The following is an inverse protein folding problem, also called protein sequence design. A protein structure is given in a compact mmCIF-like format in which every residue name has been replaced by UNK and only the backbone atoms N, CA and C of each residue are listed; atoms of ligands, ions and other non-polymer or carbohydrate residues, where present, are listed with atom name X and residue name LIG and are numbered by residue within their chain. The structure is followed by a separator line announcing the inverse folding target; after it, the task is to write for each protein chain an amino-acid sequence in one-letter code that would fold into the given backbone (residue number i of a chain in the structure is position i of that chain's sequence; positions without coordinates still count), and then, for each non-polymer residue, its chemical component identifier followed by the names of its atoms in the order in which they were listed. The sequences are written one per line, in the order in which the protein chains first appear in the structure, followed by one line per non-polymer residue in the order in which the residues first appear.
data_IF_720608199729
#
_entry.id   IF_720608199729
#
_cell.length_a   1.000
_cell.length_b   1.000
_cell.length_c   1.000
_cell.angle_alpha   90.00
_cell.angle_beta   90.00
_cell.angle_gamma   90.00
#
_symmetry.space_group_name_H-M   'P 1'
#
loop_
_entity.id
_entity.type
_entity.pdbx_description
1 polymer ?
#
# COMPACT_ATOMS: atom_id res chain seq x y z
N UNK A 1 -12.06 -10.09 -17.41
CA UNK A 1 -10.59 -9.20 -17.20
C UNK A 1 -9.46 -10.14 -16.17
N UNK A 2 -8.46 -10.36 -16.59
CA UNK A 2 -7.89 -11.07 -15.96
C UNK A 2 -6.93 -9.63 -14.91
N UNK A 3 -7.55 -9.61 -13.75
CA UNK A 3 -7.12 -8.87 -12.61
C UNK A 3 -5.53 -9.68 -12.43
N UNK A 4 -4.87 -9.01 -13.58
CA UNK A 4 -3.02 -9.64 -13.67
C UNK A 4 -2.85 -9.73 -11.80
N UNK A 5 -2.19 -11.03 -12.41
CA UNK A 5 -0.96 -11.56 -11.24
C UNK A 5 0.28 -10.82 -11.07
N UNK A 6 0.04 -9.22 -11.32
CA UNK A 6 1.41 -8.46 -10.97
C UNK A 6 1.62 -7.88 -9.56
N UNK A 7 0.66 -7.65 -9.12
CA UNK A 7 0.95 -6.96 -7.86
C UNK A 7 1.90 -7.85 -6.44
N UNK A 8 2.01 -9.66 -6.72
CA UNK A 8 2.50 -10.27 -5.56
C UNK A 8 3.93 -9.90 -5.62
N UNK A 9 4.15 -9.42 -6.78
CA UNK A 9 6.19 -9.14 -6.62
C UNK A 9 6.57 -7.49 -6.21
N UNK A 10 5.43 -6.34 -6.10
CA UNK A 10 6.56 -5.15 -6.11
C UNK A 10 6.53 -4.75 -4.24
N UNK A 11 5.73 -5.12 -3.52
CA UNK A 11 6.03 -4.54 -2.55
C UNK A 11 6.46 -5.51 -1.07
N UNK A 12 7.12 -6.73 -1.45
CA UNK A 12 7.45 -7.59 -0.38
C UNK A 12 9.39 -7.43 -0.29
N UNK A 13 9.37 -6.16 -0.85
CA UNK A 13 11.45 -6.25 -0.77
C UNK A 13 11.75 -4.96 -0.64
N UNK A 14 11.16 -3.66 0.17
CA UNK A 14 12.31 -2.42 0.53
C UNK A 14 12.46 -2.18 2.55
N UNK A 15 13.46 -3.34 2.76
CA UNK A 15 13.71 -3.30 3.79
C UNK A 15 14.73 -2.36 4.09
N UNK A 16 14.49 -0.90 4.05
CA UNK A 16 15.16 -0.11 4.51
C UNK A 16 14.59 0.84 5.26
N UNK A 17 15.19 1.48 6.47
CA UNK A 17 14.49 1.61 7.57
C UNK A 17 13.53 2.98 7.52
N UNK A 18 12.97 3.36 6.38
CA UNK A 18 11.79 4.64 6.57
C UNK A 18 11.47 4.85 5.37
N UNK A 19 11.04 4.04 4.48
CA UNK A 19 10.28 3.44 3.19
C UNK A 19 8.91 3.07 3.79
N UNK A 20 7.74 3.42 3.25
CA UNK A 20 6.48 3.08 3.58
C UNK A 20 6.11 1.58 3.13
N UNK A 21 5.82 1.12 4.05
CA UNK A 21 5.21 -0.19 3.18
C UNK A 21 3.98 -0.49 3.01
N UNK A 22 3.42 -1.16 1.51
CA UNK A 22 2.32 -0.96 1.23
C UNK A 22 1.76 -2.58 1.41
N UNK A 23 0.69 -2.94 2.03
CA UNK A 23 0.24 -4.43 1.96
C UNK A 23 -1.44 -4.18 1.38
N UNK A 24 -1.57 -5.53 0.55
CA UNK A 24 -2.94 -5.60 0.22
C UNK A 24 -3.75 -6.47 0.85
N UNK A 25 -4.66 -6.35 1.75
CA UNK A 25 -5.11 -6.99 2.55
C UNK A 25 -6.61 -6.90 1.98
N UNK A 26 -7.09 -8.10 2.64
CA UNK A 26 -9.10 -8.37 2.28
C UNK A 26 -9.64 -8.19 3.86
N UNK A 27 -10.46 -7.03 4.26
CA UNK A 27 -11.51 -6.84 5.46
C UNK A 27 -12.10 -8.09 5.79
N UNK A 28 -12.73 -7.84 6.71
CA UNK A 28 -13.73 -9.35 7.41
C UNK A 28 -14.90 -9.65 6.52
N UNK A 29 -15.15 -8.66 5.68
CA UNK A 29 -16.58 -8.26 4.94
C UNK A 29 -15.78 -9.27 3.53
N UNK A 30 -14.95 -9.06 3.12
CA UNK A 30 -14.28 -9.78 2.02
C UNK A 30 -13.94 -8.60 0.74
N UNK A 31 -13.74 -7.27 1.15
CA UNK A 31 -13.64 -6.20 0.31
C UNK A 31 -11.86 -6.64 0.25
N UNK A 32 -11.19 -5.79 -0.68
CA UNK A 32 -9.77 -5.74 -0.77
C UNK A 32 -9.71 -4.40 -0.47
N UNK A 33 -8.67 -4.56 0.25
CA UNK A 33 -7.83 -2.58 0.76
C UNK A 33 -6.38 -2.61 0.46
N UNK A 34 -5.81 -1.31 0.58
CA UNK A 34 -4.70 -1.15 0.84
C UNK A 34 -4.39 -0.43 1.99
N UNK A 35 -3.39 -0.81 2.66
CA UNK A 35 -2.66 -0.96 4.19
C UNK A 35 -1.47 -0.24 3.83
N UNK A 36 -1.33 0.82 4.03
CA UNK A 36 0.09 1.72 4.29
C UNK A 36 0.57 1.93 5.59
N UNK A 37 2.02 1.34 5.70
CA UNK A 37 2.85 1.81 7.31
C UNK A 37 3.41 2.91 6.93
N UNK A 38 4.00 4.22 7.33
CA UNK A 38 4.72 5.03 7.09
C UNK A 38 5.53 4.63 8.26
N UNK A 39 6.84 4.39 8.54
CA UNK A 39 7.63 4.95 9.41
C UNK A 39 8.36 5.84 10.22
N UNK A 40 8.23 6.47 9.02
CA UNK A 40 8.84 8.51 9.46
C UNK A 40 7.93 8.89 9.96
N UNK A 41 6.60 8.31 9.94
CA UNK A 41 5.04 9.32 10.35
C UNK A 41 4.90 8.73 11.78
N UNK A 42 5.20 7.24 11.70
CA UNK A 42 4.51 6.31 12.67
C UNK A 42 3.12 6.15 12.43
N UNK A 43 2.64 6.28 11.20
CA UNK A 43 1.48 6.35 10.74
C UNK A 43 0.62 4.77 9.49
N UNK A 44 -0.63 4.65 10.15
CA UNK A 44 -1.24 3.67 9.21
C UNK A 44 -2.15 4.51 8.07
N UNK A 45 -2.50 4.09 7.23
CA UNK A 45 -3.07 4.60 6.33
C UNK A 45 -3.57 3.04 5.62
N UNK A 46 -5.26 3.23 5.24
CA UNK A 46 -5.96 2.39 4.52
C UNK A 46 -6.77 3.30 3.35
N UNK A 47 -6.73 2.58 2.20
CA UNK A 47 -7.37 2.97 0.82
C UNK A 47 -7.66 1.56 0.14
N UNK A 48 -8.98 2.14 -0.44
CA UNK A 48 -9.90 1.55 -1.29
C UNK A 48 -9.16 0.80 -2.75
N UNK A 49 -8.24 1.72 -3.20
CA UNK A 49 -7.84 1.76 -4.38
C UNK A 49 -6.54 2.34 -4.58
N UNK A 50 -5.78 1.41 -5.77
CA UNK A 50 -4.66 1.85 -5.85
C UNK A 50 -4.22 3.26 -6.26
N UNK A 51 -5.06 3.80 -6.93
CA UNK A 51 -4.76 5.62 -7.10
C UNK A 51 -4.78 5.97 -6.12
N UNK A 52 -5.69 6.23 -4.93
CA UNK A 52 -5.22 6.42 -3.31
C UNK A 52 -3.89 6.27 -3.10
N UNK A 53 -3.28 5.39 -2.53
CA UNK A 53 -2.28 5.00 -2.81
C UNK A 53 -1.18 5.65 -3.37
N UNK A 54 -1.62 5.75 -4.55
CA UNK A 54 -0.68 6.73 -5.26
C UNK A 54 0.04 7.83 -4.98
N UNK A 55 -1.45 8.56 -5.44
CA UNK A 55 -1.95 9.61 -4.69
C UNK A 55 -1.07 10.25 -3.37
N UNK A 56 -1.09 9.54 -2.47
CA UNK A 56 -0.40 9.35 -0.91
C UNK A 56 0.99 8.73 -1.04
N UNK A 57 1.67 8.10 -1.67
CA UNK A 57 2.80 8.40 -2.02
C UNK A 57 3.41 9.32 -2.85
N UNK A 58 2.78 10.12 -3.58
CA UNK A 58 2.77 11.36 -4.49
C UNK A 58 3.43 12.79 -3.17
N UNK A 59 2.02 12.65 -2.52
CA UNK A 59 2.00 13.59 -1.33
C UNK A 59 3.38 13.45 -0.52
N UNK A 60 3.90 12.17 0.26
CA UNK A 60 4.83 12.18 0.51
C UNK A 60 6.07 12.76 0.20
N UNK A 61 6.00 12.12 -0.71
CA UNK A 61 7.96 12.66 -1.61
C UNK A 61 7.72 13.84 -2.10
N UNK A 62 6.39 15.12 -1.80
CA UNK A 62 6.84 16.03 -2.07
C UNK A 62 6.88 17.09 -0.75
#
# INVERSE_FOLDING_TARGET
MKLNQFWNAVVSRISNSGEPQVNHRQDHQGNWYYQIYDPQADKHNAFGTEQEVRMWLDQRHH
#
